data_IF_855705625593
#
_entry.id   IF_855705625593
#
_cell.length_a   1.000
_cell.length_b   1.000
_cell.length_c   1.000
_cell.angle_alpha   90.00
_cell.angle_beta   90.00
_cell.angle_gamma   90.00
#
_symmetry.space_group_name_H-M   'P 1'
#
loop_
_entity.id
_entity.type
_entity.pdbx_description
1 polymer ?
#
# COMPACT_ATOMS: atom_id res chain seq x y z
N UNK A 1 -5.10 8.26 24.57
CA UNK A 1 -4.44 7.61 24.01
C UNK A 1 -5.30 7.17 22.71
N UNK A 2 -4.76 7.47 21.64
CA UNK A 2 -5.89 6.90 20.28
C UNK A 2 -6.10 5.12 20.42
N UNK A 3 -7.49 4.75 20.32
CA UNK A 3 -7.11 2.85 20.80
C UNK A 3 -7.66 2.83 19.21
N UNK A 4 -6.64 2.60 18.42
CA UNK A 4 -6.47 2.33 16.63
C UNK A 4 -7.73 0.75 16.87
N UNK A 5 -7.60 0.05 18.19
CA UNK A 5 -9.18 -0.70 18.27
C UNK A 5 -10.33 -0.82 17.71
N UNK A 6 -10.62 0.86 17.92
CA UNK A 6 -11.67 1.31 17.15
C UNK A 6 -11.95 1.87 15.99
N UNK A 7 -10.99 1.46 15.03
CA UNK A 7 -10.81 1.52 14.01
C UNK A 7 -11.04 0.01 13.32
N UNK A 8 -11.29 -0.83 14.12
CA UNK A 8 -11.93 -2.41 13.48
C UNK A 8 -10.63 -2.59 12.91
N UNK A 9 -10.76 -4.20 12.10
CA UNK A 9 -10.56 -5.11 11.34
C UNK A 9 -11.05 -5.11 10.19
N UNK A 10 -9.91 -5.85 9.43
CA UNK A 10 -10.28 -6.11 8.27
C UNK A 10 -9.23 -7.77 7.84
N UNK A 11 -9.85 -8.77 6.93
CA UNK A 11 -9.72 -9.41 6.83
C UNK A 11 -8.45 -9.22 4.97
N UNK A 12 -7.37 -9.42 5.38
CA UNK A 12 -6.48 -9.33 3.56
C UNK A 12 -5.94 -10.96 3.64
N UNK A 13 -6.53 -11.46 2.85
CA UNK A 13 -6.24 -12.70 2.71
C UNK A 13 -6.87 -13.74 3.76
N UNK A 14 -5.36 -14.32 4.51
CA UNK A 14 -5.54 -15.39 5.67
C UNK A 14 -5.43 -14.46 6.71
N UNK A 15 -4.89 -13.34 6.47
CA UNK A 15 -4.40 -12.50 7.82
C UNK A 15 -5.79 -11.47 7.96
N UNK A 16 -5.57 -10.88 9.85
CA UNK A 16 -6.57 -9.94 10.12
C UNK A 16 -5.44 -8.82 10.51
N UNK A 17 -5.84 -7.64 9.52
CA UNK A 17 -5.05 -6.47 9.80
C UNK A 17 -5.83 -5.61 10.42
N UNK A 18 -5.59 -4.38 11.35
CA UNK A 18 -6.16 -3.27 11.85
C UNK A 18 -6.72 -2.42 10.62
N UNK A 19 -7.75 -1.88 10.55
CA UNK A 19 -8.05 -0.40 8.76
C UNK A 19 -7.08 0.07 9.34
N UNK A 20 -6.57 0.56 10.33
CA UNK A 20 -5.45 1.95 10.31
C UNK A 20 -4.12 1.02 10.21
N UNK A 21 -3.47 1.32 8.59
CA UNK A 21 -1.97 1.11 8.54
C UNK A 21 -0.95 1.49 8.20
N UNK A 22 0.27 2.08 8.26
CA UNK A 22 1.00 2.77 8.13
C UNK A 22 2.13 2.44 7.16
N UNK A 23 2.19 3.79 5.85
CA UNK A 23 2.28 3.63 4.39
C UNK A 23 4.34 4.34 4.79
N UNK A 24 4.98 3.76 4.51
CA UNK A 24 6.31 4.06 4.54
C UNK A 24 7.11 4.76 3.71
N UNK A 25 6.30 4.90 2.37
CA UNK A 25 6.85 6.23 1.14
C UNK A 25 7.75 7.12 1.55
N UNK A 26 7.18 7.96 2.77
CA UNK A 26 7.68 9.33 3.19
C UNK A 26 9.28 9.36 4.13
N UNK A 27 9.52 7.69 4.34
CA UNK A 27 10.47 7.31 4.95
C UNK A 27 11.37 7.10 4.11
N UNK A 28 11.56 7.10 2.89
CA UNK A 28 12.50 7.27 1.73
C UNK A 28 13.14 9.22 1.73
N UNK A 29 13.90 9.52 1.03
CA UNK A 29 14.10 10.65 0.96
C UNK A 29 13.48 11.88 -0.16
N UNK A 30 13.53 12.92 -0.24
CA UNK A 30 12.46 13.58 -1.35
C UNK A 30 12.19 12.77 -2.49
N UNK A 31 11.13 12.94 -2.79
CA UNK A 31 10.12 12.22 -3.94
C UNK A 31 10.73 10.86 -4.04
N UNK A 32 10.84 10.06 -2.85
CA UNK A 32 10.43 8.80 -2.45
C UNK A 32 12.02 8.21 -3.21
N UNK A 33 12.81 9.12 -2.96
CA UNK A 33 14.46 8.88 -3.86
C UNK A 33 15.58 8.71 -2.88
N UNK A 34 16.53 7.75 -2.44
CA UNK A 34 17.48 8.23 -1.34
C UNK A 34 17.10 7.79 -0.39
N UNK A 35 17.87 7.97 0.29
CA UNK A 35 17.62 7.88 2.30
C UNK A 35 17.00 9.05 2.53
N UNK A 36 16.31 9.20 4.11
CA UNK A 36 15.88 9.86 4.46
C UNK A 36 16.97 11.06 5.38
N UNK A 37 16.68 12.51 5.49
CA UNK A 37 16.92 13.35 6.14
C UNK A 37 17.58 12.80 7.81
N UNK A 38 16.80 12.21 8.37
CA UNK A 38 17.09 11.88 9.25
C UNK A 38 16.46 10.06 9.85
N UNK A 39 17.52 9.14 9.93
CA UNK A 39 17.37 7.91 9.24
C UNK A 39 16.79 7.40 11.04
N UNK A 40 17.33 8.20 12.32
CA UNK A 40 16.81 7.57 13.88
C UNK A 40 15.40 8.15 13.87
N UNK A 41 14.98 9.05 13.14
CA UNK A 41 13.23 9.51 13.64
C UNK A 41 12.73 8.55 12.52
N UNK A 42 12.78 8.67 11.49
CA UNK A 42 12.36 6.79 10.76
C UNK A 42 12.28 5.87 11.04
N UNK A 43 13.21 5.68 11.92
CA UNK A 43 13.11 3.96 12.83
C UNK A 43 12.26 4.29 14.32
N UNK A 44 12.12 5.28 14.74
CA UNK A 44 11.17 5.57 15.69
C UNK A 44 9.82 5.95 15.19
N UNK A 45 9.52 6.63 14.24
CA UNK A 45 8.02 6.55 13.84
C UNK A 45 7.91 5.34 13.33
N UNK A 46 8.42 4.14 13.28
CA UNK A 46 8.07 2.69 12.66
C UNK A 46 7.61 2.26 14.38
N UNK A 47 8.54 2.27 15.28
CA UNK A 47 8.51 1.99 16.62
C UNK A 47 7.19 2.52 16.98
N UNK A 48 7.36 3.21 17.02
CA UNK A 48 5.86 4.18 17.80
C UNK A 48 4.73 3.57 17.29
N UNK A 49 4.28 3.50 15.77
CA UNK A 49 3.56 2.94 15.17
C UNK A 49 3.19 1.26 15.39
N UNK A 50 3.62 0.35 15.57
CA UNK A 50 3.60 -0.88 16.17
C UNK A 50 3.19 -0.68 17.38
N UNK A 51 4.10 0.17 18.02
CA UNK A 51 3.57 0.00 19.60
C UNK A 51 2.66 0.59 19.82
N UNK A 52 1.53 1.37 19.36
CA UNK A 52 0.32 2.00 19.32
C UNK A 52 -0.63 0.88 18.05
N UNK A 53 -0.14 -0.35 18.21
CA UNK A 53 -1.14 -1.39 17.99
C UNK A 53 -1.53 -1.02 16.03
N UNK A 54 -0.55 -0.74 15.31
CA UNK A 54 -0.26 -0.67 14.10
C UNK A 54 0.04 -2.40 13.47
N UNK A 55 -0.29 -3.14 13.00
CA UNK A 55 -0.14 -4.37 12.34
C UNK A 55 -0.13 -4.24 11.11
N UNK A 56 -0.17 -3.44 10.38
CA UNK A 56 -0.24 -3.37 8.69
C UNK A 56 0.72 -2.20 8.37
N UNK A 57 1.95 -2.74 7.35
CA UNK A 57 2.94 -1.65 6.90
C UNK A 57 2.75 -2.11 5.25
N UNK A 58 2.47 -0.72 4.85
CA UNK A 58 2.78 -0.73 3.54
C UNK A 58 3.82 -0.31 2.78
N UNK A 59 5.06 -0.58 2.18
CA UNK A 59 6.01 -0.55 1.41
C UNK A 59 6.16 -0.68 -0.13
N UNK A 60 7.18 -0.51 -0.56
CA UNK A 60 7.74 -1.29 -1.97
C UNK A 60 9.49 -1.10 -1.87
N UNK A 61 10.09 -2.14 -2.66
CA UNK A 61 11.47 -2.32 -3.06
C UNK A 61 11.87 -0.91 -3.72
N UNK A 62 11.28 -0.70 -4.86
CA UNK A 62 11.71 0.66 -5.36
C UNK A 62 11.36 2.05 -4.56
N UNK A 63 11.19 2.03 -3.21
CA UNK A 63 11.30 3.02 -2.37
C UNK A 63 12.47 3.62 -1.82
N UNK A 64 13.34 4.44 -2.27
CA UNK A 64 14.54 4.84 -2.39
C UNK A 64 15.84 4.50 -3.01
N UNK A 65 15.88 3.38 -4.22
CA UNK A 65 15.30 2.31 -4.21
C UNK A 65 16.05 1.25 -2.96
N UNK A 66 14.95 0.26 -2.15
CA UNK A 66 15.26 -1.02 -1.20
C UNK A 66 15.69 -0.06 -0.19
N UNK A 67 15.32 1.39 0.30
CA UNK A 67 15.92 2.01 1.75
C UNK A 67 14.85 1.98 2.40
N UNK A 68 13.42 2.05 2.38
CA UNK A 68 12.39 1.72 3.34
C UNK A 68 12.22 0.10 3.85
N UNK A 69 12.62 -0.92 2.91
CA UNK A 69 12.58 -2.07 3.38
C UNK A 69 13.42 -2.36 4.30
N UNK A 70 14.55 -1.72 4.44
CA UNK A 70 15.89 -1.48 5.39
C UNK A 70 15.12 -0.89 6.62
N UNK A 71 14.78 0.08 6.51
CA UNK A 71 14.77 0.55 7.21
C UNK A 71 13.59 -0.23 7.89
N UNK A 72 12.40 -0.59 7.57
CA UNK A 72 11.25 -1.63 8.55
C UNK A 72 12.33 -2.86 8.99
N UNK A 73 13.06 -3.30 8.63
CA UNK A 73 13.82 -4.67 9.02
C UNK A 73 14.82 -3.75 10.34
N UNK A 74 15.46 -2.41 9.91
CA UNK A 74 16.37 -2.47 11.09
C UNK A 74 15.66 -1.85 12.71
N UNK A 75 14.23 -1.19 12.35
CA UNK A 75 13.25 -0.91 12.88
C UNK A 75 12.55 -2.00 13.57
N UNK A 76 12.13 -3.21 12.92
CA UNK A 76 11.13 -4.13 13.56
C UNK A 76 11.67 -5.33 13.53
N UNK A 77 12.58 -6.17 12.84
CA UNK A 77 13.13 -7.50 13.14
C UNK A 77 13.75 -7.49 14.41
N UNK A 78 13.44 -9.14 15.17
CA UNK A 78 12.28 -9.48 14.84
C UNK A 78 11.07 -9.24 14.78
N UNK A 79 9.59 -9.41 13.75
CA UNK A 79 9.06 -8.64 13.46
C UNK A 79 7.81 -9.60 14.40
N UNK A 80 7.11 -8.94 14.89
CA UNK A 80 5.61 -9.35 15.56
C UNK A 80 5.01 -10.06 14.63
N UNK A 81 4.65 -11.45 15.39
CA UNK A 81 3.59 -12.45 14.71
C UNK A 81 2.44 -11.96 13.88
N UNK A 82 1.78 -10.76 14.23
CA UNK A 82 0.44 -10.69 14.04
C UNK A 82 1.01 -9.00 12.91
N UNK A 83 2.34 -8.84 12.28
CA UNK A 83 2.56 -7.76 11.54
C UNK A 83 2.55 -8.68 10.04
N UNK A 84 1.83 -7.52 9.49
CA UNK A 84 1.52 -7.66 7.81
C UNK A 84 2.21 -6.91 6.88
N UNK A 85 2.96 -7.29 6.35
CA UNK A 85 4.22 -6.21 5.53
C UNK A 85 3.48 -6.54 3.84
N UNK A 86 2.58 -5.67 3.48
CA UNK A 86 2.48 -5.36 2.00
C UNK A 86 3.88 -4.43 1.38
N UNK A 87 4.23 -5.44 0.19
CA UNK A 87 4.90 -4.63 -0.88
C UNK A 87 4.68 -4.39 -2.27
N UNK A 88 5.46 -3.96 -2.97
CA UNK A 88 4.85 -3.76 -4.48
C UNK A 88 5.78 -4.16 -5.47
N UNK A 89 5.76 -4.39 -6.41
CA UNK A 89 6.56 -4.70 -7.68
C UNK A 89 6.27 -4.18 -8.89
N UNK A 90 6.68 -3.86 -9.93
CA UNK A 90 6.30 -3.64 -11.44
C UNK A 90 6.54 -2.46 -12.11
N UNK A 91 7.42 -1.91 -10.94
CA UNK A 91 7.84 -0.76 -11.26
C UNK A 91 9.37 -0.58 -10.61
N UNK A 92 10.27 0.22 -11.03
CA UNK A 92 11.79 0.83 -10.51
C UNK A 92 11.94 1.69 -10.62
N UNK A 93 13.10 2.38 -10.44
CA UNK A 93 13.89 4.01 -10.20
C UNK A 93 14.90 4.09 -11.58
N UNK A 94 14.87 5.35 -12.17
CA UNK A 94 15.86 5.11 -12.88
C UNK A 94 16.81 6.21 -12.11
N UNK A 95 18.16 6.48 -12.64
CA UNK A 95 19.14 6.99 -12.01
C UNK A 95 18.85 8.38 -11.47
N UNK A 96 17.85 9.16 -12.75
CA UNK A 96 17.37 10.44 -12.26
C UNK A 96 16.12 10.17 -11.13
N UNK A 97 16.37 9.17 -10.76
CA UNK A 97 14.82 9.17 -9.78
C UNK A 97 13.29 9.21 -10.55
N UNK A 98 13.38 8.97 -11.91
CA UNK A 98 12.05 8.49 -12.60
C UNK A 98 11.21 7.40 -11.91
N UNK A 99 10.34 7.42 -12.67
CA UNK A 99 9.69 6.04 -12.24
C UNK A 99 9.21 4.78 -13.78
N UNK A 100 9.86 4.20 -13.65
CA UNK A 100 9.95 3.15 -15.01
C UNK A 100 9.11 1.92 -14.60
N UNK A 101 8.67 1.33 -15.52
CA UNK A 101 8.01 -0.22 -15.59
C UNK A 101 9.30 -1.39 -15.89
N UNK A 102 8.43 -2.15 -14.71
CA UNK A 102 9.34 -3.50 -14.55
C UNK A 102 8.63 -4.88 -14.76
N UNK A 103 8.51 -4.81 -15.91
CA UNK A 103 7.42 -6.19 -16.04
C UNK A 103 7.87 -7.13 -16.30
N UNK A 104 8.96 -7.41 -17.25
CA UNK A 104 9.59 -8.46 -17.68
C UNK A 104 10.02 -9.69 -16.36
N UNK A 105 10.13 -10.96 -16.70
CA UNK A 105 9.84 -11.81 -16.17
C UNK A 105 11.29 -12.16 -14.71
N UNK A 106 12.24 -11.79 -15.42
CA UNK A 106 13.78 -11.49 -14.61
C UNK A 106 13.38 -9.95 -13.95
N UNK A 107 13.08 -8.81 -14.09
CA UNK A 107 12.47 -7.71 -13.17
C UNK A 107 11.49 -8.22 -12.33
N UNK A 108 10.50 -8.97 -12.30
CA UNK A 108 9.76 -9.14 -11.14
C UNK A 108 10.24 -10.14 -10.35
N UNK A 109 10.79 -11.47 -10.63
CA UNK A 109 11.59 -12.49 -10.20
C UNK A 109 12.47 -11.50 -8.88
N UNK A 110 13.11 -10.61 -9.81
CA UNK A 110 14.33 -9.69 -8.69
C UNK A 110 13.63 -9.08 -8.11
N UNK A 111 12.54 -8.31 -8.51
CA UNK A 111 12.27 -7.14 -7.67
C UNK A 111 11.73 -8.69 -6.11
N UNK A 112 10.96 -9.61 -6.34
CA UNK A 112 10.44 -10.48 -4.63
C UNK A 112 11.81 -10.35 -4.23
N UNK A 113 12.72 -11.53 -4.77
CA UNK A 113 13.78 -11.47 -4.17
C UNK A 113 14.61 -10.45 -3.42
N UNK A 114 14.33 -9.58 -3.98
CA UNK A 114 15.10 -8.19 -3.63
C UNK A 114 14.43 -7.73 -2.09
N UNK A 115 13.06 -7.38 -2.43
CA UNK A 115 11.97 -7.50 -0.98
C UNK A 115 12.06 -8.66 0.19
N UNK A 116 12.38 -9.79 -0.14
CA UNK A 116 12.47 -11.33 0.69
C UNK A 116 13.87 -11.05 1.17
N UNK A 117 14.82 -10.50 0.62
CA UNK A 117 16.43 -10.15 0.77
C UNK A 117 16.61 -9.06 2.41
N UNK A 118 15.53 -8.08 1.65
CA UNK A 118 16.17 -6.51 2.19
C UNK A 118 15.23 -6.17 3.80
N UNK A 119 13.79 -7.12 3.30
CA UNK A 119 13.04 -7.48 4.72
C UNK A 119 13.74 -8.64 5.34
N UNK A 120 14.24 -9.25 5.34
CA UNK A 120 14.83 -10.79 5.91
C UNK A 120 13.74 -11.51 6.05
N UNK A 121 12.78 -11.45 5.26
CA UNK A 121 11.90 -12.64 5.46
C UNK A 121 11.46 -14.25 4.23
N UNK A 122 11.26 -15.09 4.87
CA UNK A 122 11.11 -16.24 3.74
C UNK A 122 9.68 -16.14 2.73
N UNK A 123 8.81 -15.54 2.97
CA UNK A 123 7.86 -15.61 2.32
C UNK A 123 7.46 -13.88 2.80
N UNK A 124 6.64 -13.39 1.10
CA UNK A 124 6.10 -12.07 1.32
C UNK A 124 4.82 -12.03 1.64
N UNK A 125 4.03 -11.66 2.74
CA UNK A 125 2.75 -11.70 2.76
C UNK A 125 1.85 -10.97 2.07
N UNK A 126 1.93 -10.10 1.89
CA UNK A 126 0.98 -9.20 0.15
C UNK A 126 2.40 -8.84 -0.54
N UNK A 127 2.21 -9.32 -1.59
CA UNK A 127 3.11 -8.23 -3.17
C UNK A 127 1.45 -7.81 -3.76
N UNK A 128 1.29 -6.28 -3.93
CA UNK A 128 0.69 -5.62 -5.18
C UNK A 128 1.61 -5.37 -6.71
N UNK A 129 0.91 -6.29 -7.85
CA UNK A 129 1.42 -5.98 -9.23
C UNK A 129 1.26 -4.49 -9.26
N UNK A 130 2.16 -3.13 -9.22
CA UNK A 130 1.73 -1.64 -9.24
C UNK A 130 1.74 -2.03 -11.22
N UNK A 131 0.58 -1.56 -11.66
CA UNK A 131 0.24 -1.46 -13.11
C UNK A 131 1.13 0.26 -13.23
N UNK A 132 2.37 0.20 -14.37
CA UNK A 132 3.13 1.39 -14.84
C UNK A 132 2.57 1.50 -16.23
N UNK A 133 1.43 1.15 -16.80
CA UNK A 133 1.09 1.89 -17.70
C UNK A 133 1.26 3.89 -18.17
N UNK A 134 0.82 4.24 -16.68
CA UNK A 134 1.00 5.93 -16.41
C UNK A 134 1.37 5.64 -14.88
N UNK A 135 2.25 6.39 -14.72
CA UNK A 135 2.40 6.43 -13.00
C UNK A 135 1.93 7.01 -11.89
N UNK A 136 1.09 7.65 -12.32
CA UNK A 136 0.07 8.49 -11.98
C UNK A 136 -1.31 7.92 -11.53
N UNK A 137 -2.01 7.81 -12.79
CA UNK A 137 -3.65 6.80 -13.06
C UNK A 137 -3.61 5.70 -13.60
N UNK A 138 -4.84 5.08 -12.95
CA UNK A 138 -4.96 3.87 -13.86
C UNK A 138 -5.32 3.96 -15.50
N UNK A 139 -4.66 3.55 -16.03
CA UNK A 139 -4.61 3.09 -17.61
C UNK A 139 -4.67 1.95 -17.54
N UNK A 140 -5.44 1.71 -19.12
CA UNK A 140 -5.95 0.47 -19.75
C UNK A 140 -4.97 -0.17 -20.50
N UNK A 141 -4.88 -1.25 -20.13
CA UNK A 141 -3.30 -1.97 -20.84
C UNK A 141 -3.36 -3.84 -19.99
N UNK A 142 -2.85 -4.72 -20.69
CA UNK A 142 -2.49 -6.35 -20.24
C UNK A 142 -1.52 -6.63 -19.01
N UNK A 143 -2.11 -6.95 -17.88
CA UNK A 143 -1.29 -7.26 -16.91
C UNK A 143 -1.19 -8.52 -16.70
N UNK A 144 -1.70 -9.14 -17.72
CA UNK A 144 -1.81 -10.69 -17.95
C UNK A 144 -0.23 -11.72 -17.99
N UNK A 145 0.58 -11.16 -18.88
CA UNK A 145 2.34 -11.32 -18.55
C UNK A 145 2.71 -11.60 -17.02
N UNK A 146 2.96 -9.92 -16.61
CA UNK A 146 3.64 -9.69 -15.77
C UNK A 146 2.71 -10.23 -14.24
N UNK A 147 1.11 -10.76 -14.30
CA UNK A 147 0.22 -11.28 -13.13
C UNK A 147 0.89 -12.58 -13.01
N UNK A 148 0.78 -13.38 -14.22
CA UNK A 148 0.96 -14.52 -14.53
C UNK A 148 2.79 -15.19 -13.63
N UNK A 149 3.14 -14.37 -13.74
CA UNK A 149 4.84 -14.61 -13.65
C UNK A 149 4.60 -14.38 -11.98
N UNK A 150 3.99 -13.17 -10.97
CA UNK A 150 3.55 -13.11 -10.03
C UNK A 150 2.70 -14.49 -9.20
N UNK A 151 2.17 -15.12 -10.16
CA UNK A 151 1.05 -15.99 -10.12
C UNK A 151 2.20 -17.25 -9.61
N UNK A 152 3.17 -17.15 -10.47
CA UNK A 152 3.83 -18.57 -10.24
C UNK A 152 5.00 -18.38 -9.31
N UNK A 153 5.31 -17.11 -8.87
CA UNK A 153 6.24 -16.55 -7.33
C UNK A 153 5.47 -17.33 -6.71
N UNK A 154 4.06 -16.99 -6.04
CA UNK A 154 3.16 -17.23 -5.42
C UNK A 154 3.10 -19.08 -5.12
N UNK A 155 3.27 -19.57 -6.50
CA UNK A 155 2.81 -21.31 -6.56
C UNK A 155 4.47 -21.90 -5.89
N UNK A 156 5.09 -21.07 -5.90
CA UNK A 156 6.50 -21.36 -5.34
C UNK A 156 6.73 -21.04 -3.66
N UNK A 157 5.76 -20.45 -3.41
CA UNK A 157 6.05 -20.19 -1.58
C UNK A 157 6.23 -19.09 -1.70
N UNK A 158 6.69 -18.12 -2.68
CA UNK A 158 7.59 -16.67 -2.37
C UNK A 158 6.46 -15.76 -2.27
N UNK A 159 5.68 -15.38 -2.25
CA UNK A 159 4.55 -14.93 -2.42
C UNK A 159 3.34 -15.45 -1.38
N UNK A 160 3.15 -14.97 -0.24
CA UNK A 160 1.81 -15.40 0.47
C UNK A 160 0.04 -15.21 -0.36
N UNK A 161 -0.12 -13.00 -0.71
CA UNK A 161 -0.84 -13.01 -1.09
C UNK A 161 -0.66 -12.36 -2.60
N UNK A 162 -1.40 -11.71 -3.56
CA UNK A 162 -1.62 -11.06 -4.35
C UNK A 162 -2.38 -10.23 -4.44
N UNK A 163 -2.27 -8.80 -4.54
CA UNK A 163 -2.63 -7.66 -4.71
C UNK A 163 -2.60 -7.08 -6.04
N UNK A 164 -3.10 -5.94 -6.45
CA UNK A 164 -3.24 -4.94 -7.46
C UNK A 164 -2.84 -3.63 -7.20
N UNK A 165 -2.18 -3.10 -7.69
CA UNK A 165 -2.12 -1.10 -7.52
C UNK A 165 -2.34 -0.45 -8.88
N UNK A 166 -2.56 1.02 -8.70
CA UNK A 166 -2.60 1.63 -10.09
C UNK A 166 -3.79 0.69 -10.85
N UNK A 167 -4.32 0.29 -10.71
CA UNK A 167 -5.43 -0.47 -11.74
C UNK A 167 -6.53 0.03 -12.25
N UNK A 168 -7.35 -0.19 -13.44
CA UNK A 168 -8.67 0.06 -13.23
C UNK A 168 -9.68 -1.14 -13.23
N UNK A 169 -10.64 -1.35 -12.79
CA UNK A 169 -11.47 -2.60 -12.71
C UNK A 169 -12.18 -3.65 -13.67
N UNK A 170 -11.49 -3.34 -15.07
CA UNK A 170 -11.64 -4.26 -15.65
C UNK A 170 -9.89 -4.92 -16.01
N UNK A 171 -9.00 -4.42 -15.31
CA UNK A 171 -7.62 -4.87 -14.88
C UNK A 171 -7.76 -5.84 -13.73
N UNK A 172 -8.62 -5.64 -12.75
CA UNK A 172 -9.16 -6.26 -11.69
C UNK A 172 -9.62 -7.49 -11.85
N UNK A 173 -10.78 -7.39 -12.69
CA UNK A 173 -11.71 -8.48 -12.77
C UNK A 173 -10.62 -9.57 -14.18
N UNK A 174 -9.87 -9.26 -14.66
CA UNK A 174 -9.08 -9.73 -15.56
C UNK A 174 -8.05 -10.84 -14.53
N UNK A 175 -7.23 -10.22 -13.86
CA UNK A 175 -6.52 -10.52 -12.55
C UNK A 175 -7.23 -11.47 -11.90
N UNK A 176 -8.19 -11.56 -11.87
CA UNK A 176 -8.94 -12.58 -10.74
C UNK A 176 -9.03 -13.59 -11.68
N UNK A 177 -8.99 -13.51 -12.99
CA UNK A 177 -9.13 -15.07 -13.78
C UNK A 177 -7.44 -15.68 -13.52
N UNK A 178 -7.14 -14.64 -13.25
CA UNK A 178 -5.06 -15.69 -13.03
C UNK A 178 -4.74 -16.07 -11.98
N UNK A 179 -5.44 -14.74 -10.83
CA UNK A 179 -5.11 -15.61 -9.68
C UNK A 179 -5.88 -14.73 -8.54
N UNK A 180 -6.16 -15.36 -7.03
CA UNK A 180 -7.11 -14.77 -6.13
C UNK A 180 -6.25 -13.23 -5.94
N UNK A 181 -7.34 -12.20 -5.78
CA UNK A 181 -6.49 -10.88 -5.71
C UNK A 181 -6.83 -10.70 -4.16
N UNK A 182 -6.39 -10.37 -3.06
CA UNK A 182 -6.87 -9.99 -1.81
C UNK A 182 -7.09 -8.15 -1.74
N UNK A 183 -6.56 -7.30 -2.15
CA UNK A 183 -6.55 -6.06 -2.04
C UNK A 183 -6.41 -5.55 -3.39
N UNK A 184 -6.66 -4.72 -3.80
CA UNK A 184 -6.39 -3.15 -4.75
C UNK A 184 -5.83 -2.29 -3.94
N UNK A 185 -5.04 -1.44 -4.55
CA UNK A 185 -4.32 -0.16 -3.94
C UNK A 185 -4.84 1.08 -4.84
N UNK A 186 -5.31 1.86 -5.37
CA UNK A 186 -5.01 3.19 -5.80
C UNK A 186 -4.74 4.70 -5.32
N UNK A 187 -5.18 5.63 -6.36
CA UNK A 187 -5.05 7.05 -5.61
C UNK A 187 -6.84 6.84 -5.36
N UNK A 188 -6.90 7.17 -3.68
CA UNK A 188 -7.90 7.73 -3.40
C UNK A 188 -8.14 8.76 -2.07
N UNK A 189 -9.00 9.78 -1.98
CA UNK A 189 -9.15 10.29 -0.82
C UNK A 189 -10.81 11.34 -1.43
N UNK A 190 -11.05 12.58 -0.21
CA UNK A 190 -11.82 12.99 -0.60
C UNK A 190 -12.40 13.68 -1.78
N UNK A 191 -11.05 14.21 -2.52
CA UNK A 191 -11.30 15.14 -3.53
C UNK A 191 -11.34 13.81 -5.06
N UNK A 192 -10.65 12.38 -5.01
CA UNK A 192 -10.27 11.67 -5.68
C UNK A 192 -11.06 10.64 -5.73
N UNK A 193 -12.40 10.23 -6.19
CA UNK A 193 -12.95 9.45 -6.00
C UNK A 193 -13.96 8.63 -6.82
N UNK A 194 -13.05 8.77 -8.19
CA UNK A 194 -13.21 7.66 -9.34
C UNK A 194 -13.41 5.98 -8.94
N UNK A 195 -13.21 5.64 -7.48
CA UNK A 195 -13.00 4.04 -7.17
C UNK A 195 -14.12 3.92 -6.65
N UNK A 196 -15.10 4.57 -6.22
CA UNK A 196 -16.41 4.58 -5.76
C UNK A 196 -16.94 3.53 -5.84
N UNK A 197 -17.32 3.19 -7.34
CA UNK A 197 -18.07 1.49 -7.58
C UNK A 197 -16.77 0.24 -7.81
N UNK A 198 -15.79 0.44 -7.99
CA UNK A 198 -15.15 -0.81 -7.48
C UNK A 198 -14.78 -0.67 -6.25
N UNK A 199 -14.48 0.05 -5.53
CA UNK A 199 -14.97 -0.33 -3.66
C UNK A 199 -15.86 -0.86 -2.99
N UNK A 200 -17.34 -0.49 -3.93
CA UNK A 200 -18.35 -1.49 -3.46
C UNK A 200 -18.38 -2.94 -4.39
N UNK A 201 -17.91 -3.14 -5.11
CA UNK A 201 -17.39 -4.22 -5.79
C UNK A 201 -16.35 -5.45 -5.12
N UNK A 202 -15.51 -4.65 -4.79
CA UNK A 202 -14.53 -5.26 -3.75
C UNK A 202 -15.08 -5.32 -2.69
N UNK A 203 -15.60 -4.75 -1.75
CA UNK A 203 -16.13 -4.70 -0.51
C UNK A 203 -17.52 -6.18 -0.88
N UNK A 204 -17.83 -6.26 -1.88
CA UNK A 204 -18.97 -7.44 -1.94
C UNK A 204 -18.00 -8.88 -2.04
N UNK A 205 -16.81 -8.77 -2.79
CA UNK A 205 -15.93 -10.09 -3.11
C UNK A 205 -15.38 -10.61 -1.36
N UNK A 206 -15.02 -9.61 -0.73
CA UNK A 206 -14.41 -9.92 0.39
C UNK A 206 -12.92 -9.24 0.30
N UNK A 207 -12.52 -8.64 -0.66
CA UNK A 207 -11.26 -8.08 -1.00
C UNK A 207 -11.21 -6.54 -0.29
N UNK A 208 -9.72 -6.39 -0.36
CA UNK A 208 -9.58 -4.80 0.73
C UNK A 208 -9.06 -3.95 -0.51
N UNK A 209 -9.59 -3.01 -0.25
CA UNK A 209 -9.31 -1.30 -0.71
C UNK A 209 -8.58 -0.77 0.17
N UNK A 210 -7.57 -0.03 -0.92
CA UNK A 210 -6.31 0.39 0.20
C UNK A 210 -5.87 1.77 -0.13
N UNK A 211 -6.10 2.92 0.01
CA UNK A 211 -5.84 4.10 -0.47
C UNK A 211 -4.52 4.31 -0.78
N UNK A 212 -3.96 4.75 -1.50
CA UNK A 212 -2.57 5.64 -1.34
C UNK A 212 -3.05 7.39 -1.61
N UNK A 213 -2.29 7.79 -0.99
CA UNK A 213 -2.56 9.18 -0.60
C UNK A 213 -3.72 9.35 0.19
N UNK A 214 -4.65 9.05 0.80
CA UNK A 214 -5.21 9.40 1.68
C UNK A 214 -5.80 10.58 2.64
N UNK A 215 -4.24 11.11 2.61
CA UNK A 215 -4.53 12.62 3.49
C UNK A 215 -4.06 13.49 2.12
N UNK A 216 -3.97 12.92 0.76
CA UNK A 216 -3.26 14.13 -0.29
C UNK A 216 -2.00 13.93 -0.64
N UNK A 217 -1.23 13.26 -0.03
CA UNK A 217 0.03 12.95 -0.54
C UNK A 217 1.18 13.79 -0.67
N UNK A 218 1.98 14.34 -1.52
CA UNK A 218 3.10 15.22 -0.87
C UNK A 218 2.57 16.67 -0.48
N UNK A 219 1.08 17.17 -1.31
CA UNK A 219 0.15 18.18 -1.13
C UNK A 219 -0.63 17.65 -0.05
N UNK A 220 -1.00 18.04 1.16
CA UNK A 220 -2.18 17.92 1.88
C UNK A 220 -3.94 18.47 1.43
N UNK A 221 -4.33 17.58 2.13
CA UNK A 221 -6.09 17.92 1.46
C UNK A 221 -6.13 18.91 2.35
N UNK A 222 -6.71 20.23 1.07
CA UNK A 222 -6.48 21.42 2.08
C UNK A 222 -8.57 21.62 1.39
N UNK A 223 -9.51 22.16 2.31
CA UNK A 223 -10.85 21.87 2.08
C UNK A 223 -11.86 22.78 3.08
N UNK A 224 -12.34 23.84 3.04
CA UNK A 224 -12.70 24.87 3.94
C UNK A 224 -13.56 23.90 4.77
N UNK A 225 -14.77 23.30 4.32
CA UNK A 225 -15.66 22.13 4.57
C UNK A 225 -14.80 21.08 5.68
N UNK A 226 -13.64 20.69 5.43
CA UNK A 226 -13.07 19.47 6.16
C UNK A 226 -12.55 20.39 7.45
N UNK A 227 -11.74 21.58 7.36
CA UNK A 227 -11.75 22.84 8.49
C UNK A 227 -12.65 22.76 9.45
N UNK A 228 -14.09 23.15 8.83
CA UNK A 228 -14.69 23.63 9.57
C UNK A 228 -15.25 22.09 10.35
N UNK A 229 -15.16 20.78 9.69
CA UNK A 229 -15.99 19.94 10.88
C UNK A 229 -14.76 19.39 11.76
N UNK A 230 -13.51 19.38 11.15
CA UNK A 230 -12.53 19.14 12.04
C UNK A 230 -12.50 20.29 13.42
N UNK A 231 -12.74 21.76 13.21
CA UNK A 231 -13.10 22.31 14.08
C UNK A 231 -14.07 22.00 14.71
N UNK A 232 -15.31 21.60 14.59
CA UNK A 232 -16.41 21.23 15.27
C UNK A 232 -16.34 20.10 16.43
N UNK A 233 -15.55 19.01 15.70
CA UNK A 233 -14.98 17.86 15.99
C UNK A 233 -13.95 17.78 17.21
N UNK A 234 -13.21 19.48 17.68
CA UNK A 234 -11.92 19.71 18.75
C UNK A 234 -10.86 18.22 17.62
N UNK A 235 -10.60 18.01 16.12
CA UNK A 235 -10.00 17.77 15.75
C UNK A 235 -8.92 18.32 15.06
N UNK A 236 -8.17 17.52 14.13
CA UNK A 236 -7.28 18.03 13.14
C UNK A 236 -7.96 17.94 11.34
N UNK A 237 -8.08 18.54 10.80
CA UNK A 237 -8.34 18.26 9.53
C UNK A 237 -8.04 16.72 8.50
N UNK A 238 -6.63 16.34 9.23
CA UNK A 238 -5.71 15.08 9.01
C UNK A 238 -6.68 14.07 10.06
N UNK A 239 -6.48 14.14 10.91
CA UNK A 239 -7.53 13.56 12.10
C UNK A 239 -8.63 13.15 11.64
N UNK A 240 -9.73 13.87 11.01
CA UNK A 240 -11.04 13.66 10.16
C UNK A 240 -11.09 13.15 9.00
N UNK A 241 -10.04 13.64 7.90
CA UNK A 241 -9.93 12.65 6.57
C UNK A 241 -9.73 11.41 6.64
N UNK A 242 -9.19 10.34 7.47
CA UNK A 242 -9.36 8.92 6.82
C UNK A 242 -10.73 8.12 7.94
N UNK A 243 -11.39 9.24 8.20
CA UNK A 243 -12.90 9.19 9.10
C UNK A 243 -13.82 8.20 7.77
N UNK A 244 -13.68 9.66 7.37
CA UNK A 244 -14.94 9.62 6.02
C UNK A 244 -14.55 8.20 5.25
N UNK A 245 -13.77 7.49 4.95
CA UNK A 245 -13.33 6.05 4.11
C UNK A 245 -14.01 5.27 5.05
N UNK A 246 -13.45 4.97 6.16
CA UNK A 246 -14.33 3.89 7.34
C UNK A 246 -15.72 3.95 7.64
N UNK A 247 -16.48 5.02 7.39
CA UNK A 247 -17.96 5.43 7.12
C UNK A 247 -18.35 4.17 6.10
N UNK A 248 -19.40 3.13 6.30
CA UNK A 248 -19.91 2.65 5.39
C UNK A 248 -21.08 3.52 4.18
N UNK A 249 -21.04 3.64 2.82
CA UNK A 249 -21.45 4.68 2.09
C UNK A 249 -23.00 5.21 2.75
N UNK A 250 -23.15 6.39 3.23
CA UNK A 250 -24.76 7.11 3.25
C UNK A 250 -25.08 6.63 2.57
N UNK A 251 -26.27 6.11 2.27
CA UNK A 251 -27.48 6.01 1.64
C UNK A 251 -27.69 7.13 1.26
N UNK A 252 -28.10 8.03 0.82
CA UNK A 252 -28.80 9.82 0.72
C UNK A 252 -30.21 9.04 0.55
#
# INVERSE_FOLDING_TARGET
MSNIEQAGTFPLGDRTVKRLGYGVMQLAGPGAFGPPKDHAAALAVLREAVARGVNHIDTSDFYGPHVTNRIIREALHPYPDDLVIVTKIGAKRGKDGSWLPAFCREELTQAVHDNLRNLRVDVLDVVNLRSMFDPHHPVEGSLEAPLTVLADLQRQGLVRHIGLSNVTAKQVADGRRIAPIVCVQNHYNLAHREDDALIDDLARDGAAYVPFFPLGGFTPLQSSSLSEVAARLGATPMQVAPGCYAAPPISC
#
